data_IF_869407636871
#
_entry.id   IF_869407636871
#
_cell.length_a   1.000
_cell.length_b   1.000
_cell.length_c   1.000
_cell.angle_alpha   90.00
_cell.angle_beta   90.00
_cell.angle_gamma   90.00
#
_symmetry.space_group_name_H-M   'P 1'
#
loop_
_entity.id
_entity.type
_entity.pdbx_description
1 polymer ?
#
# COMPACT_ATOMS: atom_id res chain seq x y z
N UNK A 1 -24.32 -30.07 -9.47
CA UNK A 1 -22.89 -29.63 -9.34
C UNK A 1 -22.08 -29.78 -10.56
N UNK A 2 -21.83 -30.97 -11.25
CA UNK A 2 -20.83 -31.19 -12.61
C UNK A 2 -21.68 -30.35 -13.93
N UNK A 3 -23.68 -29.67 -13.69
CA UNK A 3 -23.57 -29.30 -14.89
C UNK A 3 -23.11 -27.76 -14.78
N UNK A 4 -23.18 -26.60 -13.24
CA UNK A 4 -22.29 -25.97 -13.17
C UNK A 4 -21.05 -25.56 -13.26
N UNK A 5 -20.10 -26.64 -13.35
CA UNK A 5 -18.14 -26.80 -13.50
C UNK A 5 -18.39 -26.69 -14.97
N UNK A 6 -19.26 -27.30 -15.85
CA UNK A 6 -19.03 -27.31 -17.15
C UNK A 6 -19.63 -26.45 -17.80
N UNK A 7 -21.02 -25.84 -17.88
CA UNK A 7 -20.99 -24.01 -17.58
C UNK A 7 -20.13 -22.79 -17.49
N UNK A 8 -19.28 -23.28 -16.25
CA UNK A 8 -18.56 -22.21 -15.92
C UNK A 8 -17.57 -22.49 -17.22
N UNK A 9 -16.60 -23.47 -17.42
CA UNK A 9 -15.43 -24.05 -18.04
C UNK A 9 -16.08 -23.70 -19.86
N UNK A 10 -17.32 -23.65 -20.15
CA UNK A 10 -17.99 -23.01 -21.43
C UNK A 10 -17.56 -21.38 -21.53
N UNK A 11 -17.91 -20.88 -19.98
CA UNK A 11 -17.88 -18.99 -20.18
C UNK A 11 -16.54 -18.80 -20.45
N UNK A 12 -15.74 -19.51 -19.46
CA UNK A 12 -14.45 -19.19 -19.39
C UNK A 12 -13.50 -19.01 -20.66
N UNK A 13 -14.06 -20.27 -21.83
CA UNK A 13 -13.75 -20.66 -23.09
C UNK A 13 -13.87 -19.34 -24.07
N UNK A 14 -15.02 -19.15 -23.64
CA UNK A 14 -15.73 -17.92 -24.51
C UNK A 14 -14.85 -16.91 -24.48
N UNK A 15 -14.78 -16.61 -23.17
CA UNK A 15 -13.75 -15.16 -22.86
C UNK A 15 -12.72 -15.20 -23.22
N UNK A 16 -12.07 -16.32 -23.05
CA UNK A 16 -10.80 -16.38 -23.89
C UNK A 16 -10.35 -16.28 -24.84
N UNK A 17 -11.21 -16.68 -25.91
CA UNK A 17 -11.73 -16.63 -27.15
C UNK A 17 -11.64 -15.55 -27.80
N UNK A 18 -12.43 -14.54 -26.86
CA UNK A 18 -12.81 -13.21 -27.23
C UNK A 18 -11.62 -12.11 -26.92
N UNK A 19 -10.46 -12.62 -25.75
CA UNK A 19 -9.46 -12.16 -25.74
C UNK A 19 -8.50 -12.48 -26.66
N UNK A 20 -8.09 -13.74 -27.23
CA UNK A 20 -7.10 -14.17 -28.05
C UNK A 20 -7.24 -14.15 -29.16
N UNK A 21 -8.68 -13.85 -29.92
CA UNK A 21 -9.09 -13.86 -31.31
C UNK A 21 -9.34 -14.87 -31.23
N UNK A 22 -9.77 -14.92 -32.76
CA UNK A 22 -10.51 -16.18 -33.34
C UNK A 22 -9.04 -17.52 -33.90
N UNK A 23 -8.34 -17.41 -33.14
CA UNK A 23 -7.69 -18.67 -33.89
C UNK A 23 -8.20 -20.37 -33.62
N UNK A 24 -7.84 -21.05 -34.94
CA UNK A 24 -7.57 -22.21 -35.46
C UNK A 24 -8.49 -23.24 -34.03
N UNK A 25 -7.15 -22.80 -33.05
CA UNK A 25 -7.02 -23.95 -31.34
C UNK A 25 -8.23 -23.33 -31.00
N UNK A 26 -8.34 -21.81 -30.53
CA UNK A 26 -8.97 -21.36 -29.63
C UNK A 26 -10.54 -22.46 -29.79
N UNK A 27 -10.89 -21.52 -31.03
CA UNK A 27 -12.33 -21.97 -31.81
C UNK A 27 -12.46 -23.91 -31.91
N UNK A 28 -11.67 -24.25 -31.88
CA UNK A 28 -11.55 -26.41 -31.56
C UNK A 28 -12.18 -26.58 -30.06
N UNK A 29 -11.40 -25.87 -29.18
CA UNK A 29 -11.31 -25.95 -27.69
C UNK A 29 -12.80 -25.43 -27.07
N UNK A 30 -13.17 -24.46 -27.99
CA UNK A 30 -14.30 -24.05 -27.87
C UNK A 30 -15.73 -24.94 -27.95
N UNK A 31 -15.48 -25.59 -29.49
CA UNK A 31 -16.23 -26.43 -29.93
C UNK A 31 -16.19 -27.60 -28.72
N UNK A 32 -15.19 -28.23 -28.53
CA UNK A 32 -15.19 -29.74 -27.76
C UNK A 32 -15.88 -29.46 -26.29
N UNK A 33 -15.72 -27.98 -25.54
CA UNK A 33 -15.89 -27.87 -24.73
C UNK A 33 -17.95 -27.56 -24.38
N UNK A 34 -18.20 -26.99 -25.75
CA UNK A 34 -19.58 -27.18 -26.23
C UNK A 34 -20.17 -28.03 -26.31
N UNK A 35 -19.67 -29.17 -26.96
CA UNK A 35 -19.78 -30.73 -27.26
C UNK A 35 -20.14 -31.26 -25.90
N UNK A 36 -18.82 -30.95 -24.80
CA UNK A 36 -19.43 -32.04 -23.39
C UNK A 36 -20.44 -31.52 -23.23
N UNK A 37 -20.38 -30.19 -22.96
CA UNK A 37 -21.96 -29.26 -21.99
C UNK A 37 -23.39 -30.23 -22.74
N UNK A 38 -22.85 -30.27 -23.83
CA UNK A 38 -24.48 -30.81 -24.79
C UNK A 38 -24.52 -32.56 -24.16
N UNK A 39 -23.68 -33.09 -23.96
CA UNK A 39 -23.42 -34.54 -23.39
C UNK A 39 -23.69 -34.44 -21.92
N UNK A 40 -23.08 -33.61 -21.41
CA UNK A 40 -24.12 -33.63 -20.37
C UNK A 40 -25.11 -33.09 -19.63
N UNK A 41 -25.57 -32.31 -20.58
CA UNK A 41 -26.90 -31.93 -20.06
C UNK A 41 -27.80 -33.06 -20.76
N UNK A 42 -28.14 -33.58 -22.25
CA UNK A 42 -28.32 -34.26 -22.16
C UNK A 42 -28.16 -35.69 -22.01
N UNK A 43 -26.93 -36.27 -21.68
CA UNK A 43 -27.00 -37.86 -21.27
C UNK A 43 -26.61 -38.01 -19.53
N UNK A 44 -26.65 -37.00 -19.02
CA UNK A 44 -26.11 -36.93 -18.28
C UNK A 44 -27.41 -37.54 -16.92
N UNK A 45 -28.11 -37.75 -17.45
CA UNK A 45 -29.44 -39.26 -16.83
C UNK A 45 -29.00 -40.24 -16.73
N UNK A 46 -28.39 -40.75 -17.85
CA UNK A 46 -28.29 -42.06 -18.17
C UNK A 46 -26.81 -42.67 -18.22
N UNK A 47 -26.08 -41.91 -18.20
CA UNK A 47 -24.31 -41.90 -17.83
C UNK A 47 -23.78 -42.25 -16.29
N UNK A 48 -23.33 -43.36 -15.82
CA UNK A 48 -23.16 -43.64 -14.74
C UNK A 48 -22.09 -42.67 -14.24
N UNK A 49 -21.63 -42.13 -13.11
CA UNK A 49 -21.29 -40.88 -12.62
C UNK A 49 -20.24 -40.95 -12.67
N UNK A 50 -18.98 -42.07 -13.31
CA UNK A 50 -17.56 -42.46 -13.43
C UNK A 50 -17.44 -42.15 -14.45
N UNK A 51 -18.42 -42.26 -16.05
CA UNK A 51 -17.79 -41.61 -17.23
C UNK A 51 -18.29 -40.03 -17.24
N UNK A 52 -19.08 -39.30 -16.38
CA UNK A 52 -19.49 -38.10 -16.14
C UNK A 52 -18.05 -37.40 -15.51
N UNK A 53 -17.41 -37.73 -14.39
CA UNK A 53 -16.61 -37.71 -14.49
C UNK A 53 -14.90 -37.34 -15.52
N UNK A 54 -15.15 -38.41 -16.04
CA UNK A 54 -13.97 -39.02 -16.90
C UNK A 54 -14.31 -37.56 -18.24
N UNK A 55 -15.32 -37.34 -18.56
CA UNK A 55 -15.99 -36.36 -19.34
C UNK A 55 -15.27 -35.08 -19.25
N UNK A 56 -15.64 -34.66 -17.94
CA UNK A 56 -15.21 -33.31 -17.58
C UNK A 56 -13.92 -33.27 -17.34
N UNK A 57 -12.82 -34.32 -16.95
CA UNK A 57 -11.63 -33.59 -16.96
C UNK A 57 -10.87 -34.06 -18.45
N UNK A 58 -11.52 -34.98 -19.15
CA UNK A 58 -10.77 -34.70 -20.33
C UNK A 58 -10.98 -33.45 -21.78
N UNK A 59 -12.67 -32.73 -20.70
CA UNK A 59 -12.61 -31.16 -21.19
C UNK A 59 -11.80 -30.41 -20.38
N UNK A 60 -11.62 -30.30 -19.42
CA UNK A 60 -10.44 -29.69 -18.88
C UNK A 60 -9.14 -29.70 -18.98
N UNK A 61 -8.73 -31.04 -19.39
CA UNK A 61 -6.84 -31.37 -19.99
C UNK A 61 -7.54 -31.08 -21.46
N UNK A 62 -8.12 -31.16 -22.47
CA UNK A 62 -7.67 -30.20 -23.85
C UNK A 62 -8.27 -28.73 -23.63
N UNK A 63 -8.86 -28.01 -22.62
CA UNK A 63 -8.98 -26.94 -22.71
C UNK A 63 -7.48 -26.61 -21.47
N UNK A 64 -6.85 -26.90 -20.85
CA UNK A 64 -5.66 -26.39 -20.47
C UNK A 64 -4.78 -26.98 -21.98
N UNK A 65 -4.29 -28.19 -22.59
CA UNK A 65 -3.63 -28.28 -23.97
C UNK A 65 -3.90 -26.83 -25.06
N UNK A 66 -5.02 -26.62 -25.08
CA UNK A 66 -5.57 -25.45 -25.97
C UNK A 66 -5.09 -24.26 -25.11
N UNK A 67 -5.03 -24.21 -24.19
CA UNK A 67 -4.33 -22.36 -23.76
C UNK A 67 -2.84 -22.60 -23.74
N UNK A 68 -2.39 -23.65 -23.76
CA UNK A 68 -0.52 -23.74 -23.57
C UNK A 68 -0.57 -23.79 -25.51
N UNK A 69 -1.71 -24.18 -26.38
CA UNK A 69 -0.99 -24.38 -27.42
C UNK A 69 -1.71 -22.99 -28.32
N UNK A 70 -2.54 -22.31 -27.97
CA UNK A 70 -3.25 -21.03 -28.73
C UNK A 70 -2.39 -19.47 -28.34
N UNK A 71 -1.44 -19.91 -27.47
CA UNK A 71 -0.59 -18.96 -27.59
C UNK A 71 0.21 -18.33 -28.60
N UNK A 72 -0.10 -17.77 -29.97
CA UNK A 72 1.13 -17.11 -30.72
C UNK A 72 2.13 -16.17 -29.86
N UNK A 73 3.00 -17.32 -29.70
CA UNK A 73 4.49 -16.44 -28.65
C UNK A 73 4.96 -17.75 -27.64
N UNK A 74 4.97 -18.88 -27.88
CA UNK A 74 5.60 -20.01 -27.13
C UNK A 74 7.19 -19.24 -27.28
N UNK A 75 8.05 -19.38 -28.63
CA UNK A 75 9.16 -19.17 -28.73
C UNK A 75 9.45 -17.45 -27.77
N UNK A 76 8.74 -16.83 -27.74
CA UNK A 76 8.55 -15.30 -27.20
C UNK A 76 8.64 -15.36 -25.51
N UNK A 77 7.16 -16.63 -25.04
CA UNK A 77 7.20 -16.98 -23.78
C UNK A 77 9.11 -17.56 -23.24
N UNK A 78 9.39 -18.32 -23.90
CA UNK A 78 10.79 -18.98 -23.61
C UNK A 78 11.66 -18.00 -23.69
N UNK A 79 11.32 -16.85 -24.27
CA UNK A 79 12.70 -16.36 -24.23
C UNK A 79 12.54 -14.94 -23.26
N UNK A 80 10.80 -14.43 -22.52
CA UNK A 80 10.74 -13.88 -21.89
C UNK A 80 10.84 -14.51 -20.51
N UNK A 81 10.88 -16.04 -20.49
CA UNK A 81 11.14 -16.93 -19.41
C UNK A 81 12.31 -17.14 -19.15
N UNK A 82 13.35 -16.78 -20.25
CA UNK A 82 14.73 -16.88 -20.22
C UNK A 82 15.56 -15.61 -19.95
N UNK A 83 14.84 -14.73 -20.14
CA UNK A 83 15.13 -13.10 -20.16
C UNK A 83 14.90 -12.64 -18.59
N UNK A 84 13.48 -13.35 -18.08
CA UNK A 84 13.32 -13.48 -16.54
C UNK A 84 14.29 -14.08 -15.55
N UNK A 85 14.72 -15.62 -16.28
CA UNK A 85 15.79 -16.57 -15.31
C UNK A 85 17.01 -15.92 -15.82
N UNK A 86 17.34 -15.15 -16.95
CA UNK A 86 18.67 -14.17 -16.60
C UNK A 86 19.02 -12.88 -15.50
N UNK A 87 18.01 -12.45 -15.67
CA UNK A 87 17.55 -11.28 -14.84
C UNK A 87 17.31 -11.37 -12.93
N UNK A 88 16.83 -12.93 -13.35
CA UNK A 88 16.77 -13.52 -12.05
C UNK A 88 18.14 -13.89 -11.18
N UNK A 89 18.81 -14.77 -12.24
CA UNK A 89 20.14 -14.98 -12.14
C UNK A 89 21.08 -13.51 -11.95
N UNK A 90 21.18 -12.84 -12.77
CA UNK A 90 21.55 -11.67 -12.82
C UNK A 90 21.63 -10.97 -11.49
N UNK A 91 20.00 -10.79 -10.86
CA UNK A 91 19.60 -10.51 -9.49
C UNK A 91 20.01 -11.95 -8.54
N UNK A 92 20.09 -12.74 -8.55
CA UNK A 92 20.92 -14.09 -7.47
C UNK A 92 21.83 -12.94 -7.41
N UNK A 93 23.39 -13.16 -8.23
CA UNK A 93 24.57 -13.05 -7.68
C UNK A 93 24.53 -11.57 -6.68
N UNK A 94 23.60 -11.06 -6.63
CA UNK A 94 23.49 -9.82 -5.62
C UNK A 94 22.49 -9.44 -4.25
N UNK A 95 22.38 -11.20 -3.96
CA UNK A 95 21.93 -11.81 -2.99
C UNK A 95 22.60 -11.48 -1.33
N UNK A 96 23.61 -10.58 -1.66
CA UNK A 96 24.45 -9.92 -0.55
C UNK A 96 24.06 -9.14 0.37
N UNK A 97 23.06 -9.71 1.39
CA UNK A 97 22.89 -8.25 2.70
C UNK A 97 24.14 -7.81 2.45
N UNK A 98 23.52 -6.10 2.08
CA UNK A 98 24.55 -5.03 1.94
C UNK A 98 25.60 -4.93 3.40
N UNK A 99 27.27 -4.54 2.71
CA UNK A 99 27.78 -4.26 3.92
C UNK A 99 26.93 -3.01 4.82
N UNK A 100 26.57 -3.54 5.96
CA UNK A 100 26.58 -1.96 7.07
C UNK A 100 27.16 -1.27 7.28
N UNK A 101 28.13 -1.59 7.00
CA UNK A 101 28.94 -0.44 7.06
C UNK A 101 28.76 0.82 5.75
N UNK A 102 28.95 0.07 4.60
CA UNK A 102 28.23 1.26 3.56
C UNK A 102 27.23 1.67 3.34
N UNK A 103 26.09 1.08 4.15
CA UNK A 103 25.20 2.07 4.47
C UNK A 103 24.76 2.48 5.29
N UNK A 104 25.56 2.39 5.97
CA UNK A 104 25.60 3.69 7.26
C UNK A 104 26.29 4.86 6.55
N UNK A 105 27.74 4.58 5.92
CA UNK A 105 28.38 5.61 5.13
C UNK A 105 27.89 6.08 3.98
N UNK A 106 27.10 5.77 3.42
CA UNK A 106 25.83 6.73 2.30
C UNK A 106 24.85 7.46 3.35
N UNK A 107 24.57 7.15 4.08
CA UNK A 107 23.55 7.72 5.00
C UNK A 107 24.19 8.92 5.76
N UNK A 108 25.51 8.79 6.22
CA UNK A 108 26.30 9.57 7.16
C UNK A 108 26.64 10.89 6.01
N UNK A 109 26.68 10.32 4.37
CA UNK A 109 26.95 11.44 3.39
C UNK A 109 25.93 12.20 2.96
N UNK A 110 24.73 11.60 3.17
CA UNK A 110 23.49 12.20 2.63
C UNK A 110 23.47 13.44 4.01
N UNK A 111 23.49 12.86 5.03
CA UNK A 111 23.24 14.13 6.10
C UNK A 111 24.39 14.84 6.40
N UNK A 112 25.38 14.87 5.38
CA UNK A 112 26.56 16.13 5.33
C UNK A 112 26.43 16.81 4.53
N UNK A 113 25.25 16.09 3.41
CA UNK A 113 24.98 16.75 2.10
C UNK A 113 26.00 17.06 1.07
N UNK A 114 26.41 15.68 1.05
CA UNK A 114 28.02 15.05 0.31
C UNK A 114 27.41 14.35 -0.85
N UNK A 115 26.03 14.63 -1.55
CA UNK A 115 25.46 14.06 -2.47
C UNK A 115 25.59 13.28 -3.46
N UNK A 116 26.84 13.85 -4.15
CA UNK A 116 27.25 13.18 -5.36
C UNK A 116 28.41 12.03 -4.99
N UNK A 117 28.54 11.94 -3.66
CA UNK A 117 29.68 10.95 -2.74
C UNK A 117 28.53 9.73 -2.84
N UNK A 118 27.23 10.15 -2.30
CA UNK A 118 26.41 9.18 -1.59
C UNK A 118 25.69 8.45 -2.55
N UNK A 119 25.36 9.67 -3.95
CA UNK A 119 25.16 8.61 -5.22
C UNK A 119 26.17 7.57 -5.60
N UNK A 120 27.29 8.01 -5.39
CA UNK A 120 27.85 6.65 -5.95
C UNK A 120 28.16 5.66 -5.27
N UNK A 121 28.24 5.85 -3.74
CA UNK A 121 28.16 5.20 -2.79
C UNK A 121 26.67 3.94 -2.67
N UNK A 122 25.56 4.67 -3.01
CA UNK A 122 24.34 4.08 -3.14
C UNK A 122 24.01 3.35 -4.01
N UNK A 123 24.47 3.64 -5.79
CA UNK A 123 24.65 2.67 -6.78
C UNK A 123 25.71 1.60 -6.97
N UNK A 124 26.90 1.81 -6.03
CA UNK A 124 27.66 0.19 -5.40
C UNK A 124 26.66 -0.70 -4.75
N UNK A 125 25.73 0.10 -3.79
CA UNK A 125 24.88 -0.88 -3.14
C UNK A 125 24.16 -2.46 -4.14
N UNK A 126 23.92 -3.56 -3.48
CA UNK A 126 23.06 -4.22 -4.13
C UNK A 126 21.57 -3.95 -4.37
N UNK A 127 20.86 -4.20 -5.09
CA UNK A 127 19.53 -3.88 -5.02
C UNK A 127 18.48 -4.85 -4.10
N UNK A 128 18.46 -3.97 -2.79
CA UNK A 128 17.64 -4.35 -1.48
C UNK A 128 17.06 -3.12 -1.43
N UNK A 129 16.23 -3.36 0.14
CA UNK A 129 15.37 -2.24 0.64
C UNK A 129 16.84 -1.00 1.38
N UNK A 130 17.06 -0.93 1.96
CA UNK A 130 18.15 -0.48 2.28
C UNK A 130 18.54 0.60 1.20
N UNK A 131 19.06 -0.14 0.41
CA UNK A 131 19.48 0.67 -0.81
C UNK A 131 18.17 1.56 -1.27
N UNK A 132 16.79 0.96 -1.29
CA UNK A 132 16.00 2.04 -2.37
C UNK A 132 15.38 2.97 -0.73
N UNK A 133 15.87 2.77 0.39
CA UNK A 133 15.39 3.73 1.49
C UNK A 133 16.50 4.94 1.22
N UNK A 134 17.80 4.75 1.12
CA UNK A 134 18.99 5.20 1.07
C UNK A 134 18.47 5.84 -0.53
N UNK A 135 18.26 5.88 -1.82
CA UNK A 135 17.70 6.36 -3.03
C UNK A 135 16.97 7.46 -2.79
N UNK A 136 15.57 7.19 -1.74
CA UNK A 136 14.91 8.27 -1.19
C UNK A 136 14.91 8.75 -0.61
N UNK A 137 16.08 8.79 0.52
CA UNK A 137 16.64 9.42 1.60
C UNK A 137 17.32 10.82 0.86
N UNK A 138 18.26 10.49 -0.10
CA UNK A 138 19.10 11.22 -1.21
C UNK A 138 18.22 12.38 -1.44
N UNK A 139 17.34 11.98 -2.44
CA UNK A 139 16.26 12.58 -3.57
C UNK A 139 15.30 13.34 -2.18
N UNK A 140 14.91 12.70 -0.81
CA UNK A 140 14.10 13.78 0.25
C UNK A 140 15.26 14.78 0.22
N UNK A 141 16.42 15.06 0.67
CA UNK A 141 17.44 15.60 0.80
C UNK A 141 17.76 16.11 0.16
N UNK A 142 17.05 16.45 -1.33
CA UNK A 142 17.45 17.02 -2.24
C UNK A 142 16.33 18.03 -2.73
N UNK A 143 15.15 18.14 -2.50
CA UNK A 143 13.66 18.23 -2.21
C UNK A 143 12.93 17.66 -3.05
N UNK A 144 13.26 16.38 -3.91
CA UNK A 144 12.78 15.69 -5.22
C UNK A 144 12.03 14.97 -4.53
N UNK A 145 10.82 15.50 -4.11
CA UNK A 145 9.62 14.43 -3.16
C UNK A 145 9.26 13.68 -3.90
N UNK A 146 8.47 14.03 -5.55
CA UNK A 146 8.07 13.31 -6.54
C UNK A 146 8.72 12.42 -7.14
N UNK A 147 9.67 12.21 -6.68
CA UNK A 147 11.40 11.12 -6.94
C UNK A 147 11.09 10.15 -5.94
N UNK A 148 11.32 10.64 -4.79
CA UNK A 148 11.60 9.72 -3.78
C UNK A 148 10.51 9.03 -3.21
N UNK A 149 9.47 9.49 -3.34
CA UNK A 149 8.18 8.30 -2.94
C UNK A 149 7.99 6.80 -3.26
N UNK A 150 8.12 7.15 -4.88
CA UNK A 150 8.76 5.52 -5.59
C UNK A 150 9.59 4.85 -5.11
N UNK A 151 10.81 5.21 -4.41
CA UNK A 151 11.55 4.65 -3.95
C UNK A 151 11.45 3.88 -2.67
N UNK A 152 10.97 5.08 -1.52
CA UNK A 152 10.09 3.96 -0.63
C UNK A 152 8.67 3.39 -0.61
N UNK A 153 7.91 3.57 -2.23
CA UNK A 153 7.46 2.33 -1.95
C UNK A 153 7.65 1.04 -2.32
N UNK A 154 8.54 0.81 -3.42
CA UNK A 154 9.59 -0.24 -3.48
C UNK A 154 9.91 -0.85 -2.34
N UNK A 155 9.93 -0.49 -1.27
CA UNK A 155 10.69 -0.96 -0.13
C UNK A 155 9.47 -2.28 0.40
N UNK A 156 9.68 -3.68 0.31
CA UNK A 156 8.93 -4.97 0.57
C UNK A 156 8.39 -4.69 2.32
N UNK A 157 9.52 -4.67 3.05
CA UNK A 157 9.17 -4.72 4.77
C UNK A 157 9.59 -2.99 5.18
N UNK A 158 8.53 -2.32 5.19
CA UNK A 158 8.61 -0.81 6.04
C UNK A 158 8.63 -1.19 7.64
N UNK A 159 9.76 -0.48 7.66
CA UNK A 159 9.93 0.13 9.44
C UNK A 159 9.24 1.24 9.54
N UNK A 160 8.97 1.74 10.77
CA UNK A 160 8.72 3.01 11.39
C UNK A 160 9.75 4.39 10.67
N UNK A 161 11.06 4.11 9.84
CA UNK A 161 11.69 5.11 9.55
C UNK A 161 11.31 4.90 8.17
N UNK A 162 10.64 4.27 7.07
CA UNK A 162 10.46 4.24 6.02
C UNK A 162 9.24 4.56 5.74
N UNK A 163 8.53 4.52 6.73
CA UNK A 163 6.76 5.27 6.45
C UNK A 163 6.92 6.39 6.99
N UNK A 164 7.61 7.06 7.97
CA UNK A 164 8.05 8.09 8.18
C UNK A 164 8.56 9.24 7.40
N UNK A 165 9.61 8.57 6.50
CA UNK A 165 10.17 9.37 5.53
C UNK A 165 9.40 9.51 4.19
N UNK A 166 8.33 8.29 4.11
CA UNK A 166 7.25 8.15 3.28
C UNK A 166 5.94 9.77 3.35
N UNK A 167 5.39 8.99 4.19
CA UNK A 167 4.69 10.30 4.50
C UNK A 167 5.15 12.27 4.84
N UNK A 168 6.48 12.31 4.94
CA UNK A 168 7.44 13.54 4.90
C UNK A 168 7.12 13.87 3.16
N UNK A 169 8.07 12.67 2.65
CA UNK A 169 7.78 13.12 1.30
C UNK A 169 6.85 13.74 0.62
N UNK A 170 5.67 12.65 0.90
CA UNK A 170 4.43 12.90 0.38
C UNK A 170 3.55 14.42 0.66
N UNK A 171 3.97 14.65 2.34
CA UNK A 171 3.20 15.56 2.97
C UNK A 171 4.06 17.28 2.76
N UNK A 172 5.22 17.16 1.71
CA UNK A 172 6.16 17.57 1.50
C UNK A 172 5.49 18.46 0.23
N UNK A 173 5.73 17.48 -0.83
CA UNK A 173 5.46 17.27 -2.15
C UNK A 173 3.53 18.18 -2.58
N UNK A 174 2.70 17.77 -1.47
CA UNK A 174 1.47 18.41 -0.96
C UNK A 174 1.72 19.76 -0.80
N UNK A 175 2.77 20.33 -0.48
CA UNK A 175 2.59 21.66 -0.05
C UNK A 175 2.18 21.95 1.91
N UNK A 176 2.25 20.91 2.67
CA UNK A 176 1.87 20.78 3.83
C UNK A 176 0.27 20.63 3.69
N UNK A 177 -0.19 19.84 2.94
CA UNK A 177 -1.47 19.84 2.99
C UNK A 177 -1.93 18.41 3.06
N UNK A 178 -3.02 17.89 3.90
CA UNK A 178 -2.97 16.43 3.84
C UNK A 178 -4.17 15.94 2.91
N UNK A 179 -4.44 15.11 1.88
CA UNK A 179 -5.27 14.48 1.05
C UNK A 179 -5.89 13.03 1.53
N UNK A 180 -6.84 12.62 0.21
CA UNK A 180 -6.90 11.24 1.21
C UNK A 180 -6.11 9.99 0.65
N UNK A 181 -5.10 10.22 -0.48
CA UNK A 181 -3.96 9.38 -0.86
C UNK A 181 -3.02 9.49 0.43
N UNK A 182 -2.67 10.84 1.30
CA UNK A 182 -1.89 10.79 2.04
C UNK A 182 -2.49 10.01 3.92
N UNK A 183 -3.73 10.48 3.72
CA UNK A 183 -4.43 10.05 5.12
C UNK A 183 -4.43 8.17 4.64
N UNK A 184 -4.66 7.93 3.66
CA UNK A 184 -4.69 6.39 3.35
C UNK A 184 -3.39 6.01 3.76
N UNK A 185 -2.04 6.43 3.37
CA UNK A 185 -0.57 6.11 3.49
C UNK A 185 -0.37 6.33 5.01
N UNK A 186 -1.10 7.09 5.73
CA UNK A 186 -0.87 7.47 6.98
C UNK A 186 -1.36 6.41 8.07
N UNK A 187 -2.52 5.72 7.72
CA UNK A 187 -3.37 4.78 7.85
C UNK A 187 -2.89 3.22 7.94
N UNK A 188 -2.25 3.13 6.76
CA UNK A 188 -1.02 2.10 6.68
C UNK A 188 -0.39 2.19 7.53
N UNK A 189 0.42 3.23 7.55
CA UNK A 189 1.57 3.24 8.44
C UNK A 189 1.36 2.65 9.86
N UNK A 190 0.10 3.40 10.21
CA UNK A 190 -0.16 3.41 11.79
C UNK A 190 -0.69 2.00 12.20
N UNK A 191 -1.42 1.42 10.85
CA UNK A 191 -1.52 -0.21 11.39
C UNK A 191 -0.75 -0.96 11.29
N UNK A 192 0.85 -0.92 10.05
CA UNK A 192 1.50 -1.73 10.13
C UNK A 192 2.68 -1.62 11.29
N UNK A 193 2.48 -0.52 12.05
CA UNK A 193 3.70 0.08 13.59
C UNK A 193 2.61 0.71 13.89
N UNK A 194 2.14 -0.32 15.03
CA UNK A 194 1.08 0.28 15.82
C UNK A 194 1.31 0.88 17.25
N UNK A 195 2.68 0.61 17.53
CA UNK A 195 3.57 1.01 18.88
C UNK A 195 4.33 2.09 18.58
N UNK A 196 4.17 2.94 17.12
CA UNK A 196 4.94 4.62 17.08
C UNK A 196 4.25 5.39 17.33
N UNK A 197 4.56 6.30 18.09
CA UNK A 197 3.37 7.32 18.48
C UNK A 197 3.23 8.59 17.46
N UNK A 198 4.49 8.81 16.57
CA UNK A 198 4.25 9.39 16.22
C UNK A 198 3.35 9.02 14.36
N UNK A 199 3.76 8.04 14.29
CA UNK A 199 2.72 7.17 12.98
C UNK A 199 1.17 7.34 12.86
N UNK A 200 1.13 6.93 14.42
CA UNK A 200 -0.08 7.03 14.99
C UNK A 200 -1.03 8.05 15.10
N UNK A 201 0.01 9.33 15.74
CA UNK A 201 -0.49 10.73 15.47
C UNK A 201 -0.36 11.10 14.34
N UNK A 202 -0.10 11.17 13.31
CA UNK A 202 -0.16 11.66 12.19
C UNK A 202 -1.46 11.03 11.08
N UNK A 203 -1.61 9.57 11.33
CA UNK A 203 -2.78 9.20 11.29
C UNK A 203 -3.81 10.06 11.59
N UNK A 204 -3.99 9.95 12.75
CA UNK A 204 -5.03 10.82 13.65
C UNK A 204 -5.18 12.31 12.92
N UNK A 205 -3.71 13.02 12.72
CA UNK A 205 -3.93 14.01 12.00
C UNK A 205 -4.24 14.38 10.69
N UNK A 206 -3.67 12.96 9.92
CA UNK A 206 -4.52 12.89 8.46
C UNK A 206 -5.80 12.57 8.24
N UNK A 207 -6.87 11.71 9.05
CA UNK A 207 -7.71 11.32 9.29
C UNK A 207 -8.90 12.50 9.63
N UNK A 208 -8.25 13.68 10.61
CA UNK A 208 -9.38 14.88 11.08
C UNK A 208 -9.08 15.76 9.65
N UNK A 209 -8.10 16.19 9.09
CA UNK A 209 -7.92 17.06 7.92
C UNK A 209 -9.06 16.02 6.71
N UNK A 210 -9.08 15.27 6.73
CA UNK A 210 -9.93 14.55 5.83
C UNK A 210 -11.15 14.51 6.32
N UNK A 211 -11.93 15.20 7.20
CA UNK A 211 -12.93 14.44 7.77
C UNK A 211 -13.86 13.36 8.53
N UNK A 212 -12.68 12.45 8.62
CA UNK A 212 -13.00 11.18 9.09
C UNK A 212 -12.92 10.81 10.88
N UNK A 213 -13.67 11.72 11.30
CA UNK A 213 -13.13 12.37 12.66
C UNK A 213 -13.43 11.14 13.79
N UNK A 214 -13.99 9.72 12.82
CA UNK A 214 -14.27 8.79 13.87
C UNK A 214 -12.79 8.32 13.93
N UNK A 215 -12.37 7.78 12.65
CA UNK A 215 -10.95 7.66 12.54
C UNK A 215 -9.94 8.12 13.12
N UNK A 216 -10.01 9.40 12.90
CA UNK A 216 -9.10 10.61 13.97
C UNK A 216 -8.97 9.80 15.55
N UNK A 217 -10.42 10.06 16.05
CA UNK A 217 -10.69 9.67 17.30
C UNK A 217 -9.96 8.32 17.34
N UNK A 218 -9.83 7.36 16.65
CA UNK A 218 -9.31 6.13 17.44
C UNK A 218 -7.83 6.51 17.11
N UNK A 219 -7.13 7.37 16.57
CA UNK A 219 -5.52 7.34 15.86
C UNK A 219 -4.78 8.10 16.86
N UNK A 220 -5.95 8.92 17.57
CA UNK A 220 -5.14 10.06 18.43
C UNK A 220 -5.33 9.71 19.47
N UNK A 221 -6.35 8.81 20.21
CA UNK A 221 -6.91 7.97 21.76
C UNK A 221 -5.69 7.66 21.90
N UNK A 222 -5.13 6.40 20.75
CA UNK A 222 -3.91 5.42 20.84
C UNK A 222 -2.98 6.19 21.30
N UNK A 223 -2.72 7.42 20.42
CA UNK A 223 -1.43 8.38 20.61
C UNK A 223 -1.26 8.83 22.02
N UNK A 224 -2.58 8.83 22.31
CA UNK A 224 -2.61 9.14 23.91
C UNK A 224 -2.61 8.58 25.19
N UNK A 225 -2.38 7.43 24.44
CA UNK A 225 -2.65 5.98 25.53
C UNK A 225 -0.89 6.07 25.61
N UNK A 226 -0.31 6.35 24.32
CA UNK A 226 1.76 5.80 24.73
C UNK A 226 1.93 7.38 24.91
N UNK A 227 1.40 8.46 24.91
CA UNK A 227 2.05 9.57 25.31
C UNK A 227 1.04 10.88 25.23
N UNK A 228 0.44 10.36 27.05
CA UNK A 228 -0.70 11.35 27.36
C UNK A 228 -0.68 12.88 27.30
N UNK A 229 0.71 13.40 27.35
CA UNK A 229 1.33 14.82 27.41
C UNK A 229 1.64 15.34 25.95
N UNK A 230 1.59 14.77 24.76
CA UNK A 230 1.57 15.52 23.74
C UNK A 230 0.68 16.32 23.70
N UNK A 231 1.25 17.79 23.25
CA UNK A 231 0.28 19.05 22.94
C UNK A 231 -0.57 18.72 21.95
N UNK A 232 -0.09 18.37 20.84
CA UNK A 232 -0.33 18.24 19.44
C UNK A 232 -2.14 17.30 19.27
N UNK A 233 -1.07 15.60 19.87
CA UNK A 233 -2.27 15.11 19.79
C UNK A 233 -3.42 15.22 20.73
N UNK A 234 -3.10 15.88 21.76
CA UNK A 234 -4.69 16.44 22.69
C UNK A 234 -5.05 17.61 21.86
N UNK A 235 -4.65 18.18 21.43
CA UNK A 235 -4.87 19.24 20.63
C UNK A 235 -5.95 19.11 19.46
N UNK A 236 -5.60 18.01 18.55
CA UNK A 236 -6.56 17.31 17.39
C UNK A 236 -7.54 16.36 18.14
N UNK A 237 -7.07 15.70 19.24
CA UNK A 237 -8.46 15.19 20.01
C UNK A 237 -9.49 16.23 20.23
N UNK A 238 -9.02 17.00 20.92
CA UNK A 238 -10.20 18.09 20.83
C UNK A 238 -10.75 18.28 20.38
N UNK A 239 -10.60 18.84 19.02
CA UNK A 239 -11.10 19.58 17.36
C UNK A 239 -11.80 18.20 16.81
N UNK A 240 -11.51 17.11 17.36
CA UNK A 240 -12.17 15.99 16.64
C UNK A 240 -13.38 16.10 17.51
N UNK A 241 -13.25 15.50 19.07
CA UNK A 241 -14.45 15.58 19.55
C UNK A 241 -15.58 16.41 19.73
N UNK A 242 -14.72 18.07 19.20
CA UNK A 242 -15.73 18.89 18.46
C UNK A 242 -16.66 18.74 17.76
N UNK A 243 -15.67 18.51 16.78
CA UNK A 243 -16.78 18.03 15.16
C UNK A 243 -17.70 16.96 15.20
N UNK A 244 -17.55 16.06 16.42
CA UNK A 244 -18.65 14.94 16.88
C UNK A 244 -19.58 15.27 18.08
N UNK A 245 -19.57 16.49 18.25
CA UNK A 245 -20.45 17.20 18.98
C UNK A 245 -19.70 16.80 20.84
N UNK A 246 -19.43 16.61 20.67
CA UNK A 246 -18.56 16.37 22.28
C UNK A 246 -17.82 17.35 22.90
N UNK A 247 -18.72 18.89 22.86
CA UNK A 247 -18.02 19.97 23.30
C UNK A 247 -17.65 20.02 24.79
N UNK A 248 -18.18 18.79 25.60
CA UNK A 248 -17.43 19.14 26.90
C UNK A 248 -16.24 18.92 27.13
N UNK A 249 -16.12 17.91 26.34
CA UNK A 249 -14.96 16.91 26.23
C UNK A 249 -13.69 17.91 25.50
N UNK A 250 -14.28 18.53 24.16
CA UNK A 250 -13.42 19.23 23.53
C UNK A 250 -12.71 20.16 24.32
N UNK A 251 -13.85 21.09 25.04
CA UNK A 251 -12.94 21.94 26.02
C UNK A 251 -11.79 21.53 26.90
N UNK A 252 -12.12 20.33 27.30
CA UNK A 252 -11.28 19.87 28.68
C UNK A 252 -9.71 19.23 27.96
N UNK A 253 -9.68 18.89 26.90
CA UNK A 253 -8.89 18.31 26.09
C UNK A 253 -7.97 20.11 25.25
N UNK A 254 -8.63 20.56 24.93
CA UNK A 254 -8.26 21.66 24.63
C UNK A 254 -7.30 22.76 25.97
N UNK A 255 -8.06 22.42 27.07
CA UNK A 255 -7.53 23.06 28.23
C UNK A 255 -5.88 21.96 28.63
N UNK A 256 -5.62 20.64 28.47
CA UNK A 256 -5.18 20.22 28.66
C UNK A 256 -4.05 20.15 28.14
N UNK A 257 -4.37 20.11 26.27
CA UNK A 257 -3.27 20.60 25.34
C UNK A 257 -2.78 22.02 25.46
N UNK A 258 -3.09 23.22 25.71
CA UNK A 258 -2.44 24.25 26.78
C UNK A 258 -1.43 24.03 27.77
N UNK A 259 -1.87 23.40 29.02
CA UNK A 259 -0.83 23.49 30.13
C UNK A 259 -0.05 22.46 29.75
N UNK A 260 -0.02 21.53 28.77
CA UNK A 260 1.18 20.23 28.00
C UNK A 260 2.00 21.19 27.01
N UNK A 261 1.90 22.24 26.31
CA UNK A 261 1.95 23.29 25.25
C UNK A 261 3.30 24.33 25.77
N UNK A 262 2.29 24.48 27.15
CA UNK A 262 3.21 25.45 27.98
C UNK A 262 4.49 24.52 28.70
N UNK A 263 4.24 23.89 29.17
CA UNK A 263 5.14 23.00 29.76
C UNK A 263 6.40 22.92 29.04
N UNK A 264 5.92 22.47 27.60
CA UNK A 264 7.40 22.02 26.69
C UNK A 264 7.39 23.25 26.75
N UNK A 265 6.84 24.21 26.59
CA UNK A 265 7.94 25.68 25.79
C UNK A 265 8.07 25.65 24.30
N UNK A 266 8.12 27.09 24.10
CA UNK A 266 8.39 26.72 22.56
C UNK A 266 7.44 26.54 21.33
N UNK A 267 6.01 26.72 22.03
CA UNK A 267 4.62 25.86 21.23
C UNK A 267 4.15 27.25 21.14
N UNK A 268 4.43 28.74 20.79
CA UNK A 268 3.50 29.57 20.75
C UNK A 268 2.28 29.70 19.84
N UNK A 269 2.45 29.10 18.38
CA UNK A 269 1.51 28.97 17.50
C UNK A 269 0.40 27.70 17.70
N UNK A 270 0.77 26.77 18.78
CA UNK A 270 0.10 25.95 19.00
C UNK A 270 -0.73 26.87 20.49
N UNK A 271 -0.07 27.27 21.07
CA UNK A 271 -1.26 28.22 21.96
C UNK A 271 -2.25 29.03 21.58
N UNK A 272 -2.01 29.84 20.69
CA UNK A 272 -2.85 30.79 20.00
C UNK A 272 -3.71 30.22 18.73
N UNK A 273 -3.05 29.15 18.60
CA UNK A 273 -4.11 28.28 18.05
C UNK A 273 -5.53 27.14 18.94
N UNK A 274 -5.06 27.53 19.65
CA UNK A 274 -5.80 26.91 21.10
C UNK A 274 -6.55 27.62 21.37
N UNK A 275 -6.30 28.86 21.82
CA UNK A 275 -6.83 30.49 22.25
C UNK A 275 -7.71 30.22 21.47
N UNK A 276 -7.30 30.64 19.70
CA UNK A 276 -8.38 30.93 19.11
C UNK A 276 -9.68 29.75 19.07
N UNK A 277 -9.46 28.41 19.01
CA UNK A 277 -10.88 27.10 19.13
C UNK A 277 -11.55 27.75 20.57
N UNK A 278 -10.86 28.09 21.58
CA UNK A 278 -11.73 27.75 22.81
C UNK A 278 -12.71 29.51 22.52
N UNK A 279 -12.17 30.10 22.10
CA UNK A 279 -13.45 31.27 21.62
C UNK A 279 -14.55 31.16 21.01
N UNK A 280 -13.97 30.56 19.58
CA UNK A 280 -14.89 29.86 19.24
C UNK A 280 -15.85 28.86 19.82
N UNK A 281 -15.36 27.71 20.64
CA UNK A 281 -16.43 27.00 21.07
C UNK A 281 -17.32 27.82 22.14
N UNK A 282 -16.78 28.83 22.67
CA UNK A 282 -17.81 29.59 23.67
C UNK A 282 -18.60 30.55 23.04
N UNK A 283 -18.45 31.32 21.45
CA UNK A 283 -19.49 31.88 20.42
C UNK A 283 -20.36 30.80 20.08
N UNK A 284 -19.85 29.93 20.13
CA UNK A 284 -21.02 28.37 19.60
C UNK A 284 -21.75 27.95 20.49
N UNK A 285 -21.99 28.30 21.54
CA UNK A 285 -22.72 28.18 22.61
C UNK A 285 -23.80 28.75 23.00
N UNK A 286 -23.67 30.37 22.01
CA UNK A 286 -24.97 31.11 21.93
C UNK A 286 -25.52 31.27 21.12
#
# INVERSE_FOLDING_TARGET
MLKIITAVFTVLTLLLLLVTGFTLWGTLAFMLAAASLVCVCFFGKKLSGKMAVIGAFAAAAAFLASCLLSTPGMPHFAEAAQSYVSSTEENQEDNRLPDSAAVAEADRLILEGKYDEAKEKISGLPYCDDRSVLEGKLLLAQEEYYSAIPCFNKVESKDEECYSLLIEAMYRQNKGKVNESLCDKAQDAAYDCPFDPYLMYFAGYACYETDQYVQAAYYLSKTLEMEPENPYANYYYALTAYALGYTEQATAFLDYAGQCAEAQGGLEDLLASIEKYKKLMEEGKQ
#
